data_IF_533829122476
#
_entry.id   IF_533829122476
#
_cell.length_a   1.000
_cell.length_b   1.000
_cell.length_c   1.000
_cell.angle_alpha   90.00
_cell.angle_beta   90.00
_cell.angle_gamma   90.00
#
_symmetry.space_group_name_H-M   'P 1'
#
loop_
_entity.id
_entity.type
_entity.pdbx_description
1 polymer ?
#
# COMPACT_ATOMS: atom_id res chain seq x y z
N UNK A 1 18.57 84.71 40.32
CA UNK A 1 19.29 84.88 42.01
C UNK A 1 18.41 83.06 41.52
N UNK A 2 18.81 82.15 41.62
CA UNK A 2 19.51 80.69 41.50
C UNK A 2 17.71 79.87 40.95
N UNK A 3 18.44 79.28 39.92
CA UNK A 3 19.28 77.72 39.81
C UNK A 3 18.22 76.57 40.58
N UNK A 4 18.35 75.53 39.91
CA UNK A 4 18.81 74.04 39.93
C UNK A 4 17.03 73.55 40.11
N UNK A 5 17.51 72.63 39.46
CA UNK A 5 18.06 71.19 38.70
C UNK A 5 16.46 70.23 38.95
N UNK A 6 16.24 69.12 37.87
CA UNK A 6 16.94 68.12 38.45
C UNK A 6 16.55 67.11 37.18
N UNK A 7 18.08 66.71 36.70
CA UNK A 7 17.58 65.63 36.36
C UNK A 7 17.15 64.26 37.20
N UNK A 8 16.13 63.72 36.56
CA UNK A 8 15.87 62.19 37.16
C UNK A 8 15.54 61.25 36.01
N UNK A 9 16.46 60.57 35.99
CA UNK A 9 17.26 59.55 35.26
C UNK A 9 15.88 58.18 34.75
N UNK A 10 15.51 58.37 34.25
CA UNK A 10 14.75 57.07 33.37
C UNK A 10 16.12 55.52 33.22
N UNK A 11 15.73 54.82 34.06
CA UNK A 11 16.62 53.81 34.26
C UNK A 11 15.62 52.64 34.95
N UNK A 12 14.50 52.46 34.37
CA UNK A 12 13.36 51.16 34.22
C UNK A 12 13.39 50.34 33.48
N UNK A 13 13.77 50.93 32.26
CA UNK A 13 13.68 49.69 31.10
C UNK A 13 14.55 48.59 30.23
N UNK A 14 15.38 48.10 31.20
CA UNK A 14 16.66 46.85 30.63
C UNK A 14 16.29 45.55 31.54
N UNK A 15 15.04 45.09 32.11
CA UNK A 15 15.37 43.88 33.04
C UNK A 15 14.39 42.97 32.45
N UNK A 16 13.46 43.05 31.72
CA UNK A 16 12.68 42.53 30.90
C UNK A 16 13.25 41.36 29.63
N UNK A 17 14.39 41.51 28.93
CA UNK A 17 14.73 40.72 27.61
C UNK A 17 15.03 38.72 28.19
N UNK A 18 15.62 38.91 29.36
CA UNK A 18 15.88 37.45 29.27
C UNK A 18 15.87 36.71 30.01
N UNK A 19 14.81 36.80 30.91
CA UNK A 19 13.83 35.83 31.29
C UNK A 19 12.71 35.05 29.99
N UNK A 20 12.50 35.99 29.30
CA UNK A 20 11.36 35.87 28.32
C UNK A 20 12.61 35.10 27.06
N UNK A 21 13.57 35.47 26.93
CA UNK A 21 14.51 34.55 26.52
C UNK A 21 14.21 32.96 26.48
N UNK A 22 14.49 32.74 27.70
CA UNK A 22 15.13 31.30 28.30
C UNK A 22 13.55 30.50 28.42
N UNK A 23 12.12 31.33 28.89
CA UNK A 23 11.36 30.78 28.98
C UNK A 23 10.64 29.89 27.03
N UNK A 24 10.90 30.85 25.69
CA UNK A 24 10.80 30.59 24.73
C UNK A 24 11.46 29.46 24.10
N UNK A 25 13.30 29.55 24.95
CA UNK A 25 13.81 28.13 24.71
C UNK A 25 13.68 27.35 25.29
N UNK A 26 13.11 27.06 26.40
CA UNK A 26 12.75 26.01 26.81
C UNK A 26 11.36 25.34 25.90
N UNK A 27 10.19 25.77 26.14
CA UNK A 27 9.07 25.45 25.33
C UNK A 27 9.71 25.27 23.45
N UNK A 28 10.34 25.85 22.91
CA UNK A 28 10.70 25.26 21.79
C UNK A 28 11.66 24.29 21.82
N UNK A 29 12.56 23.48 22.80
CA UNK A 29 13.56 22.77 23.14
C UNK A 29 12.15 21.03 23.38
N UNK A 30 11.10 21.16 23.99
CA UNK A 30 10.19 20.57 24.51
C UNK A 30 9.44 20.17 23.05
N UNK A 31 9.19 21.60 22.47
CA UNK A 31 7.95 21.31 21.25
C UNK A 31 8.83 20.45 19.88
N UNK A 32 10.10 20.68 19.84
CA UNK A 32 11.16 19.96 18.94
C UNK A 32 11.27 18.36 19.12
N UNK A 33 11.63 18.12 20.48
CA UNK A 33 11.76 16.65 21.11
C UNK A 33 10.43 15.77 20.37
N UNK A 34 9.41 16.34 21.01
CA UNK A 34 7.39 16.09 21.08
C UNK A 34 7.66 15.85 19.12
N UNK A 35 7.79 16.86 18.78
CA UNK A 35 8.03 16.89 17.03
C UNK A 35 8.73 15.43 16.56
N UNK A 36 9.89 15.32 17.15
CA UNK A 36 11.03 14.44 16.84
C UNK A 36 10.49 13.20 17.29
N UNK A 37 9.81 12.79 18.27
CA UNK A 37 8.91 11.62 18.88
C UNK A 37 8.16 11.34 18.14
N UNK A 38 7.23 12.38 17.53
CA UNK A 38 6.07 12.00 16.64
C UNK A 38 6.35 11.55 15.36
N UNK A 39 7.29 12.16 14.42
CA UNK A 39 8.17 11.85 13.18
C UNK A 39 8.78 9.77 13.84
N UNK A 40 9.45 10.20 14.69
CA UNK A 40 10.05 9.16 14.89
C UNK A 40 9.20 7.56 15.37
N UNK A 41 8.24 7.94 15.93
CA UNK A 41 7.16 7.27 16.03
C UNK A 41 6.75 6.87 14.50
N UNK A 42 6.12 7.62 13.78
CA UNK A 42 4.99 7.40 12.49
C UNK A 42 6.06 6.67 11.76
N UNK A 43 7.30 6.79 11.43
CA UNK A 43 8.18 6.45 10.62
C UNK A 43 8.72 4.73 11.11
N UNK A 44 8.31 4.24 12.54
CA UNK A 44 8.52 3.57 13.08
C UNK A 44 7.07 2.42 12.41
N UNK A 45 5.84 3.03 12.64
CA UNK A 45 4.42 2.64 12.35
C UNK A 45 5.08 2.18 10.57
N UNK A 46 4.74 3.48 10.06
CA UNK A 46 4.88 2.94 8.01
C UNK A 46 5.69 1.69 8.41
N UNK A 47 7.23 1.79 8.46
CA UNK A 47 7.98 0.61 8.75
C UNK A 47 7.41 -0.76 8.61
N UNK A 48 6.75 -0.53 9.86
CA UNK A 48 6.09 -2.25 10.78
C UNK A 48 5.21 -2.75 10.02
N UNK A 49 4.41 -1.50 9.02
CA UNK A 49 3.06 -1.80 8.33
C UNK A 49 3.13 -1.70 6.74
N UNK A 50 4.25 -1.51 6.22
CA UNK A 50 4.88 -1.76 4.92
C UNK A 50 6.00 -2.11 4.67
N UNK A 51 5.74 -3.42 3.62
CA UNK A 51 6.54 -4.43 3.25
C UNK A 51 7.21 -3.27 1.79
N UNK A 52 8.57 -3.02 1.56
CA UNK A 52 8.76 -2.25 0.13
C UNK A 52 9.69 -3.70 -0.37
N UNK A 53 8.94 -4.14 -1.41
CA UNK A 53 9.22 -4.68 -2.66
C UNK A 53 9.48 -4.66 -4.01
N UNK A 54 10.41 -5.81 -4.98
CA UNK A 54 10.57 -5.16 -5.88
C UNK A 54 9.49 -6.22 -6.44
N UNK A 55 9.06 -5.86 -7.87
CA UNK A 55 8.03 -6.24 -8.43
C UNK A 55 9.12 -7.15 -9.77
N UNK A 56 8.86 -8.55 -9.64
CA UNK A 56 9.80 -9.25 -10.64
C UNK A 56 8.62 -10.11 -11.66
N UNK A 57 9.40 -10.04 -13.13
CA UNK A 57 8.28 -10.33 -14.37
C UNK A 57 7.19 -9.34 -14.58
N UNK A 58 6.11 -10.01 -15.35
CA UNK A 58 5.16 -8.84 -16.56
C UNK A 58 4.04 -9.42 -16.35
N UNK A 59 3.76 -10.54 -15.27
CA UNK A 59 2.03 -11.00 -15.07
C UNK A 59 1.27 -9.75 -14.69
N UNK A 60 1.61 -8.48 -13.97
CA UNK A 60 0.31 -7.55 -13.53
C UNK A 60 0.59 -6.83 -14.84
N UNK A 61 1.19 -6.76 -16.08
CA UNK A 61 1.05 -5.55 -16.59
C UNK A 61 -0.44 -5.42 -17.62
N UNK A 62 -0.40 -4.53 -17.46
CA UNK A 62 -0.08 -2.76 -17.69
C UNK A 62 0.34 -2.52 -16.11
N UNK A 63 -0.55 -3.07 -15.17
CA UNK A 63 -1.07 -2.13 -13.82
C UNK A 63 0.80 -2.25 -12.91
N UNK A 64 1.29 -3.22 -13.04
CA UNK A 64 2.82 -3.23 -12.49
C UNK A 64 3.41 -3.70 -13.90
N UNK A 65 4.93 -3.32 -13.30
CA UNK A 65 5.86 -3.34 -14.79
C UNK A 65 6.76 -4.21 -13.58
N UNK A 66 7.71 -4.80 -14.70
CA UNK A 66 9.07 -5.52 -14.09
C UNK A 66 9.81 -4.14 -13.44
N UNK A 67 10.99 -4.86 -12.53
CA UNK A 67 11.69 -4.00 -11.26
C UNK A 67 11.08 -2.92 -11.30
N UNK A 68 9.64 -2.51 -11.02
CA UNK A 68 9.01 -1.53 -9.74
C UNK A 68 8.53 -1.67 -8.75
N UNK A 69 9.33 -0.66 -7.85
CA UNK A 69 9.45 -0.64 -6.39
C UNK A 69 7.62 -0.22 -5.60
N UNK A 70 7.84 -1.40 -5.13
CA UNK A 70 5.82 -1.22 -4.29
C UNK A 70 5.70 -1.81 -3.03
N UNK A 71 4.91 -0.53 -2.33
CA UNK A 71 4.62 -0.81 -0.91
C UNK A 71 3.92 -2.25 -0.52
N UNK A 72 3.48 -2.74 0.02
CA UNK A 72 2.84 -3.66 0.62
C UNK A 72 2.43 -3.53 2.10
N UNK A 73 0.99 -3.41 1.89
CA UNK A 73 0.33 -3.44 3.32
C UNK A 73 0.12 -4.71 3.93
N UNK A 74 0.47 -5.16 4.88
CA UNK A 74 1.12 -6.73 5.58
C UNK A 74 -0.65 -6.76 6.68
N UNK A 75 -1.06 -6.08 7.14
CA UNK A 75 -2.11 -5.53 8.44
C UNK A 75 -3.48 -5.72 7.79
N UNK A 76 -3.69 -4.78 6.32
CA UNK A 76 -5.27 -4.65 5.83
C UNK A 76 -5.86 -6.18 6.52
N UNK A 77 -5.67 -7.15 5.94
CA UNK A 77 -6.63 -8.39 6.02
C UNK A 77 -6.46 -8.91 7.67
N UNK A 78 -6.04 -7.97 8.70
CA UNK A 78 -6.46 -8.42 9.67
C UNK A 78 -8.00 -7.84 10.01
N UNK A 79 -8.19 -6.64 9.51
CA UNK A 79 -9.25 -5.61 9.45
C UNK A 79 -9.92 -5.49 8.63
N UNK A 80 -9.77 -6.27 7.30
CA UNK A 80 -10.84 -6.04 6.41
C UNK A 80 -10.78 -7.54 5.48
N UNK A 81 -11.96 -7.76 4.98
CA UNK A 81 -11.80 -9.11 4.30
C UNK A 81 -11.20 -8.55 2.67
N UNK A 82 -10.43 -9.80 2.22
CA UNK A 82 -9.72 -9.76 0.34
C UNK A 82 -11.14 -9.57 0.01
N UNK A 83 -10.92 -8.56 -0.90
CA UNK A 83 -11.85 -8.34 -1.95
C UNK A 83 -11.48 -8.44 -3.85
N UNK A 84 -12.35 -8.54 -4.18
CA UNK A 84 -12.50 -8.46 -6.11
C UNK A 84 -11.75 -7.12 -6.17
N UNK A 85 -10.98 -7.82 -7.18
CA UNK A 85 -9.99 -6.59 -7.39
C UNK A 85 -7.95 -6.10 -6.67
N UNK A 86 -8.41 -6.84 -5.46
CA UNK A 86 -7.04 -6.47 -4.70
C UNK A 86 -6.43 -7.10 -5.27
N UNK A 87 -4.83 -6.36 -5.32
CA UNK A 87 -3.65 -7.26 -5.77
C UNK A 87 -2.98 -7.49 -4.76
N UNK A 88 -3.17 -9.21 -4.70
CA UNK A 88 -2.55 -9.87 -3.17
C UNK A 88 -0.71 -10.37 -3.51
N UNK A 89 -0.02 -10.06 -2.45
CA UNK A 89 0.59 -11.41 -2.38
C UNK A 89 0.75 -12.42 -1.36
N UNK A 90 1.17 -13.28 -1.75
CA UNK A 90 0.92 -14.29 -1.06
C UNK A 90 2.19 -15.57 -1.48
N UNK A 91 2.39 -16.26 -0.67
CA UNK A 91 3.43 -17.67 -0.81
C UNK A 91 2.99 -18.41 -1.92
N UNK A 92 3.46 -18.94 -2.61
CA UNK A 92 3.13 -19.43 -4.49
C UNK A 92 2.42 -21.41 -3.49
N UNK A 93 1.52 -21.41 -3.72
CA UNK A 93 0.76 -22.92 -3.08
C UNK A 93 1.81 -24.03 -3.32
N UNK A 94 2.58 -24.43 -4.52
CA UNK A 94 2.89 -25.11 -4.77
C UNK A 94 4.60 -25.41 -4.38
N UNK A 95 5.01 -23.86 -3.95
CA UNK A 95 6.66 -23.72 -3.39
C UNK A 95 6.34 -22.27 -2.55
N UNK A 96 6.57 -22.67 -0.96
CA UNK A 96 6.56 -21.74 -0.13
C UNK A 96 7.96 -20.36 0.00
N UNK A 97 8.79 -21.01 -0.87
CA UNK A 97 9.92 -20.36 -0.28
C UNK A 97 9.56 -18.99 -1.50
N UNK A 98 8.46 -18.97 -2.39
CA UNK A 98 8.72 -18.27 -3.70
C UNK A 98 7.21 -17.40 -3.29
N UNK A 99 7.31 -16.26 -3.69
CA UNK A 99 5.78 -15.27 -3.61
C UNK A 99 5.65 -14.71 -4.86
N UNK A 100 4.17 -14.80 -5.17
CA UNK A 100 3.45 -14.04 -6.11
C UNK A 100 3.13 -13.05 -6.01
N UNK A 101 2.64 -12.29 -6.75
CA UNK A 101 1.41 -11.21 -6.79
C UNK A 101 0.69 -11.33 -7.90
N UNK A 102 -0.53 -11.34 -7.53
CA UNK A 102 -1.80 -11.66 -8.51
C UNK A 102 -2.91 -10.50 -8.21
N UNK A 103 -4.00 -10.50 -8.95
CA UNK A 103 -5.43 -9.56 -8.44
C UNK A 103 -6.28 -10.82 -8.16
N UNK A 104 -7.03 -10.41 -7.02
CA UNK A 104 -8.35 -11.34 -6.55
C UNK A 104 -9.49 -11.26 -7.41
N UNK A 105 -9.83 -12.17 -8.43
CA UNK A 105 -10.71 -12.18 -9.29
C UNK A 105 -12.38 -13.31 -9.13
N UNK A 106 -11.87 -14.27 -8.50
CA UNK A 106 -12.51 -15.21 -7.64
C UNK A 106 -12.76 -15.25 -6.17
N UNK A 107 -14.08 -15.05 -5.61
CA UNK A 107 -13.89 -14.67 -4.00
C UNK A 107 -14.78 -16.18 -3.40
N UNK A 108 -14.57 -16.64 -2.08
CA UNK A 108 -14.69 -17.60 -1.64
C UNK A 108 -16.28 -18.00 -2.16
N UNK A 109 -16.85 -19.29 -1.98
CA UNK A 109 -18.14 -19.82 -2.73
C UNK A 109 -18.95 -19.25 -3.76
N UNK A 110 -17.77 -18.44 -4.81
CA UNK A 110 -18.09 -18.24 -5.84
C UNK A 110 -18.12 -19.15 -6.91
N UNK A 111 -18.47 -19.24 -8.36
CA UNK A 111 -18.61 -20.16 -9.18
C UNK A 111 -17.99 -19.72 -10.59
N UNK A 112 -16.88 -19.55 -10.50
CA UNK A 112 -15.69 -18.59 -11.74
C UNK A 112 -15.49 -19.26 -12.70
N UNK A 113 -15.76 -19.07 -14.12
CA UNK A 113 -14.76 -19.12 -15.27
C UNK A 113 -14.17 -18.40 -16.35
N UNK A 114 -14.19 -18.90 -17.05
CA UNK A 114 -13.26 -18.20 -18.13
C UNK A 114 -13.53 -18.89 -19.54
N UNK A 115 -14.02 -17.51 -20.52
CA UNK A 115 -15.13 -18.05 -21.54
C UNK A 115 -14.37 -17.26 -22.55
N UNK A 116 -13.15 -18.00 -23.47
CA UNK A 116 -12.52 -16.67 -24.57
C UNK A 116 -12.12 -15.80 -23.72
N UNK A 117 -11.04 -15.71 -22.66
CA UNK A 117 -10.68 -14.70 -21.94
C UNK A 117 -11.24 -13.95 -21.36
N UNK A 118 -12.57 -14.06 -21.43
CA UNK A 118 -13.92 -13.73 -20.28
C UNK A 118 -13.88 -14.36 -18.69
N UNK A 119 -13.85 -13.28 -17.87
CA UNK A 119 -14.03 -13.99 -16.88
C UNK A 119 -15.89 -13.39 -16.57
N UNK A 120 -16.11 -14.98 -15.74
CA UNK A 120 -17.75 -15.04 -15.36
C UNK A 120 -17.72 -15.36 -13.86
N UNK A 121 -17.97 -14.48 -13.30
CA UNK A 121 -18.73 -15.05 -12.15
C UNK A 121 -20.31 -15.04 -11.72
N UNK A 122 -20.91 -16.44 -11.08
CA UNK A 122 -21.91 -17.33 -10.76
C UNK A 122 -22.86 -17.31 -12.07
N UNK A 123 -22.45 -16.96 -13.67
CA UNK A 123 -22.49 -17.21 -14.56
C UNK A 123 -22.78 -15.53 -15.13
N UNK A 124 -22.46 -14.19 -14.46
CA UNK A 124 -22.42 -13.14 -15.09
C UNK A 124 -21.17 -12.54 -15.49
N UNK A 125 -20.80 -12.10 -16.36
CA UNK A 125 -19.63 -11.56 -17.20
C UNK A 125 -19.16 -10.57 -16.28
N UNK A 126 -17.84 -10.78 -15.45
CA UNK A 126 -17.10 -9.99 -15.04
C UNK A 126 -16.94 -8.80 -15.99
N UNK A 127 -16.94 -7.09 -15.12
CA UNK A 127 -16.38 -5.83 -15.58
C UNK A 127 -14.70 -5.46 -15.38
N UNK A 128 -13.85 -5.87 -16.59
CA UNK A 128 -12.40 -5.90 -16.35
C UNK A 128 -11.71 -4.60 -16.30
N UNK A 129 -12.25 -3.36 -16.12
CA UNK A 129 -11.99 -2.15 -16.80
C UNK A 129 -10.55 -1.88 -16.62
N UNK A 130 -9.58 -2.12 -16.06
CA UNK A 130 -8.60 -2.28 -15.49
C UNK A 130 -7.14 -3.05 -16.48
N UNK A 131 -8.00 -3.90 -17.23
CA UNK A 131 -7.37 -4.68 -18.24
C UNK A 131 -7.31 -4.10 -19.94
N UNK A 132 -6.51 -3.64 -20.45
CA UNK A 132 -6.46 -3.00 -21.99
C UNK A 132 -6.80 -4.09 -22.61
N UNK A 133 -7.06 -4.54 -23.93
CA UNK A 133 -7.45 -5.60 -24.79
C UNK A 133 -6.26 -6.33 -25.18
N UNK A 134 -4.69 -5.31 -25.80
CA UNK A 134 -3.68 -6.37 -25.76
C UNK A 134 -2.73 -7.17 -24.58
N UNK A 135 -3.87 -7.09 -23.48
CA UNK A 135 -3.23 -8.03 -22.27
C UNK A 135 -4.36 -9.10 -22.13
N UNK A 136 -5.59 -8.78 -22.69
CA UNK A 136 -6.47 -10.38 -22.72
C UNK A 136 -5.71 -11.49 -23.33
N UNK A 137 -6.06 -12.75 -23.07
CA UNK A 137 -5.93 -13.93 -24.02
C UNK A 137 -7.17 -14.36 -24.33
N UNK A 138 -7.34 -15.98 -24.99
CA UNK A 138 -8.03 -16.23 -25.38
C UNK A 138 -8.66 -17.50 -24.67
N UNK A 139 -7.94 -17.67 -23.82
CA UNK A 139 -8.42 -18.88 -22.93
C UNK A 139 -9.72 -19.31 -22.31
N UNK A 140 -9.85 -20.49 -21.83
CA UNK A 140 -11.47 -20.69 -21.48
C UNK A 140 -10.74 -21.54 -20.30
N UNK A 141 -11.60 -21.57 -18.95
CA UNK A 141 -10.90 -22.25 -18.39
C UNK A 141 -12.65 -22.99 -17.06
N UNK A 142 -12.82 -23.96 -17.14
CA UNK A 142 -14.09 -24.79 -16.78
C UNK A 142 -14.41 -24.39 -15.62
N UNK A 143 -15.83 -24.34 -15.39
CA UNK A 143 -16.29 -23.54 -13.99
C UNK A 143 -16.11 -24.32 -12.83
N UNK A 144 -15.46 -23.34 -11.93
CA UNK A 144 -14.87 -24.12 -10.84
C UNK A 144 -15.33 -23.12 -9.35
N UNK A 145 -16.25 -24.09 -8.38
CA UNK A 145 -16.33 -23.30 -7.45
C UNK A 145 -15.36 -22.98 -6.39
N UNK A 146 -15.10 -21.82 -6.13
CA UNK A 146 -13.74 -21.21 -5.12
C UNK A 146 -14.44 -21.70 -3.91
N UNK A 147 -13.58 -22.31 -3.25
CA UNK A 147 -13.73 -22.98 -1.41
C UNK A 147 -13.70 -21.97 -0.57
N UNK A 148 -14.36 -22.10 0.54
CA UNK A 148 -14.20 -21.29 2.02
C UNK A 148 -13.27 -20.75 1.64
N UNK A 149 -12.73 -19.79 2.57
CA UNK A 149 -11.14 -19.30 2.57
C UNK A 149 -10.27 -19.31 1.44
N UNK A 150 -10.35 -19.48 0.71
CA UNK A 150 -9.69 -19.93 -1.03
C UNK A 150 -10.02 -18.62 -1.62
N UNK A 151 -8.83 -17.93 -2.75
CA UNK A 151 -9.27 -17.53 -3.73
C UNK A 151 -8.77 -17.20 -5.05
N UNK A 152 -9.60 -17.42 -5.96
CA UNK A 152 -9.11 -16.83 -7.25
C UNK A 152 -8.37 -16.72 -8.03
N UNK A 153 -7.46 -16.11 -7.97
CA UNK A 153 -6.45 -14.66 -8.36
C UNK A 153 -5.99 -15.31 -10.52
N UNK A 154 -5.93 -13.60 -10.79
CA UNK A 154 -5.37 -14.04 -12.20
C UNK A 154 -4.27 -12.81 -11.97
N UNK A 155 -3.20 -13.09 -13.60
CA UNK A 155 -2.64 -11.75 -13.28
C UNK A 155 -3.18 -10.97 -14.77
N UNK A 156 -2.86 -9.98 -14.59
CA UNK A 156 -3.66 -8.73 -15.47
C UNK A 156 -2.84 -8.71 -16.74
N UNK A 157 -1.82 -9.38 -17.38
CA UNK A 157 -1.16 -9.82 -18.45
C UNK A 157 -1.82 -11.69 -18.06
N UNK A 158 -3.00 -11.97 -19.27
CA UNK A 158 -4.09 -12.97 -19.25
C UNK A 158 -2.36 -14.04 -19.75
N UNK A 159 -1.96 -13.50 -20.60
CA UNK A 159 -1.17 -14.21 -21.91
C UNK A 159 -0.19 -15.28 -21.68
N UNK A 160 0.39 -13.54 -20.46
CA UNK A 160 1.78 -14.56 -19.49
C UNK A 160 1.91 -14.19 -18.60
N UNK A 161 1.32 -14.99 -17.77
CA UNK A 161 0.86 -15.38 -16.56
C UNK A 161 0.73 -16.88 -15.69
N UNK A 162 1.30 -17.27 -15.15
CA UNK A 162 1.00 -18.46 -14.32
C UNK A 162 0.62 -17.98 -12.52
N UNK A 163 -1.04 -18.52 -12.89
CA UNK A 163 -2.02 -18.07 -11.95
C UNK A 163 -2.74 -19.57 -11.49
N UNK A 164 -3.94 -19.27 -10.94
CA UNK A 164 -5.04 -20.13 -10.62
C UNK A 164 -5.28 -20.67 -11.30
N UNK A 165 -5.16 -20.51 -12.97
CA UNK A 165 -5.90 -21.42 -13.88
C UNK A 165 -4.29 -22.46 -14.47
N UNK A 166 -3.66 -22.49 -13.87
CA UNK A 166 -2.58 -23.64 -13.87
C UNK A 166 -1.98 -24.60 -12.60
N UNK A 167 -2.35 -23.91 -11.11
CA UNK A 167 -2.23 -24.27 -10.07
C UNK A 167 -3.15 -24.27 -8.76
N UNK A 168 -4.27 -23.80 -9.47
CA UNK A 168 -5.71 -23.62 -8.77
C UNK A 168 -5.80 -22.21 -7.42
N UNK A 169 -6.63 -22.61 -6.90
CA UNK A 169 -6.58 -20.81 -5.77
C UNK A 169 -6.40 -21.27 -5.18
N UNK A 170 -5.95 -20.41 -3.96
CA UNK A 170 -4.89 -19.39 -2.78
C UNK A 170 -5.79 -19.72 -1.82
N UNK A 171 -5.40 -20.26 -0.45
CA UNK A 171 -5.73 -20.71 0.87
C UNK A 171 -5.32 -19.22 1.22
N UNK A 172 -6.26 -18.32 1.95
CA UNK A 172 -6.33 -16.95 2.71
C UNK A 172 -5.29 -17.09 3.87
N UNK A 173 -4.55 -18.17 4.05
CA UNK A 173 -3.51 -18.23 4.85
C UNK A 173 -2.45 -17.88 4.45
N UNK A 174 -2.18 -17.94 3.09
CA UNK A 174 -0.73 -17.81 2.23
C UNK A 174 -1.00 -16.48 1.68
N UNK A 175 -2.06 -15.47 2.00
CA UNK A 175 -2.05 -14.23 1.56
C UNK A 175 -1.41 -13.58 2.80
N UNK A 176 -0.11 -12.72 2.48
CA UNK A 176 0.34 -12.48 3.65
C UNK A 176 0.47 -10.31 3.53
N UNK A 177 -0.66 -9.93 2.59
CA UNK A 177 -0.83 -8.72 2.45
C UNK A 177 -1.26 -8.21 0.69
N UNK A 178 -1.60 -6.97 0.76
CA UNK A 178 -2.12 -6.28 -0.20
C UNK A 178 -0.73 -4.97 -0.59
N UNK A 179 -0.78 -4.59 -2.25
CA UNK A 179 0.42 -4.10 -3.11
C UNK A 179 -1.06 -2.75 -3.18
N UNK A 180 -0.13 -1.75 -2.58
CA UNK A 180 -1.14 -0.44 -2.15
C UNK A 180 -0.77 1.03 -3.32
N UNK A 181 0.79 0.77 -2.99
CA UNK A 181 1.26 1.70 -4.05
C UNK A 181 2.78 1.39 -4.38
N UNK A 182 2.63 2.41 -5.57
CA UNK A 182 4.02 2.05 -6.44
C UNK A 182 4.90 3.40 -6.10
N UNK A 183 6.03 3.00 -5.58
CA UNK A 183 7.16 4.60 -5.06
C UNK A 183 8.20 4.17 -5.79
N UNK A 184 8.72 3.59 -6.88
CA UNK A 184 9.55 3.71 -8.08
C UNK A 184 9.12 3.11 -9.25
N UNK A 185 9.74 3.63 -10.39
CA UNK A 185 10.14 5.07 -10.53
C UNK A 185 9.39 5.84 -10.16
N UNK A 186 10.22 7.17 -9.83
CA UNK A 186 9.23 7.94 -9.85
C UNK A 186 7.77 9.14 -10.62
N UNK A 187 8.35 8.72 -12.13
CA UNK A 187 7.24 8.74 -12.81
C UNK A 187 6.44 7.90 -13.11
N UNK A 188 6.62 6.93 -12.22
CA UNK A 188 5.13 5.88 -11.62
C UNK A 188 4.43 5.73 -10.47
N UNK A 189 4.90 6.69 -9.90
CA UNK A 189 3.97 7.11 -8.19
C UNK A 189 2.93 7.48 -8.60
N UNK A 190 2.22 6.29 -7.40
CA UNK A 190 0.54 5.99 -7.63
C UNK A 190 0.30 5.13 -6.57
N UNK A 191 -1.24 5.26 -6.21
CA UNK A 191 -2.14 4.34 -5.54
C UNK A 191 -2.00 3.20 -6.73
N UNK A 192 -2.23 1.95 -6.43
CA UNK A 192 -2.58 0.79 -7.00
C UNK A 192 -4.20 0.37 -6.84
N UNK A 193 -5.32 0.31 -7.76
CA UNK A 193 -6.34 0.16 -8.09
C UNK A 193 -6.85 -0.98 -7.88
#
# INVERSE_FOLDING_TARGET
MEEKDAAGSNSSERHHSTAEYWLHFFETRYWLRDLILAVLLSFIVIVFLYQPVQVEGTSMMPELTNHQRIFINKFVYHFEPIQRGDIVVFWYPLDHTKSYIKRVVGLPGEWMALRDGRVYIDGEPLKETYIPPEYLDHQSYPPVQVEPGHYFVLGDHRESSNDSRVWGTVDQKYIYGKAVFVYWPLSQLGALK
#
